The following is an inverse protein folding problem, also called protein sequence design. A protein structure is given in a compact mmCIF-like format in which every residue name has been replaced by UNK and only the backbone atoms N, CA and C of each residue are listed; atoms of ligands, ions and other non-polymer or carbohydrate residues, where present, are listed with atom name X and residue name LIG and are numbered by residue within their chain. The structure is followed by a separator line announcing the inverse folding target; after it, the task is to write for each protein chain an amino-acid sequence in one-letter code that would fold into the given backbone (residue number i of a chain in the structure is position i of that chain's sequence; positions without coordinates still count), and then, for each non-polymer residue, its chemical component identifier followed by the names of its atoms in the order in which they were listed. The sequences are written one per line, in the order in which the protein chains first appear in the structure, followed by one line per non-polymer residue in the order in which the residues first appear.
data_IF_200463621265
#
_entry.id   IF_200463621265
#
_cell.length_a   1.000
_cell.length_b   1.000
_cell.length_c   1.000
_cell.angle_alpha   90.00
_cell.angle_beta   90.00
_cell.angle_gamma   90.00
#
_symmetry.space_group_name_H-M   'P 1'
#
loop_
_entity.id
_entity.type
_entity.pdbx_description
1 polymer ?
#
# COMPACT_ATOMS: atom_id res chain seq x y z
N UNK A 1 18.58 -12.16 55.65
CA UNK A 1 18.62 -11.66 54.02
C UNK A 1 17.52 -13.22 53.56
N UNK A 2 16.55 -13.41 54.02
CA UNK A 2 15.81 -14.76 52.73
C UNK A 2 14.53 -14.35 52.95
N UNK A 3 13.77 -13.17 53.49
CA UNK A 3 12.04 -12.80 53.33
C UNK A 3 11.82 -11.60 52.50
N UNK A 4 12.63 -10.78 51.95
CA UNK A 4 12.27 -9.96 50.78
C UNK A 4 12.49 -10.27 49.35
N UNK A 5 12.54 -11.44 48.94
CA UNK A 5 12.33 -12.10 47.58
C UNK A 5 11.03 -12.38 47.34
N UNK A 6 9.88 -12.67 48.61
CA UNK A 6 8.59 -13.10 47.80
C UNK A 6 7.58 -12.49 47.40
N UNK A 7 7.83 -10.90 47.99
CA UNK A 7 6.84 -10.07 47.87
C UNK A 7 6.65 -9.50 46.68
N UNK A 8 7.81 -9.34 45.55
CA UNK A 8 7.86 -8.99 44.48
C UNK A 8 6.94 -9.27 43.47
N UNK A 9 7.16 -11.20 43.52
CA UNK A 9 6.24 -11.98 42.41
C UNK A 9 4.72 -12.53 42.56
N UNK A 10 3.93 -11.71 43.38
CA UNK A 10 2.87 -11.78 43.66
C UNK A 10 2.00 -10.57 43.02
N UNK A 11 2.44 -9.60 41.92
CA UNK A 11 1.93 -8.66 41.56
C UNK A 11 2.18 -8.68 40.18
N UNK A 12 2.32 -9.45 39.72
CA UNK A 12 2.51 -10.20 37.97
C UNK A 12 1.09 -10.90 37.53
N UNK A 13 0.58 -11.20 38.10
CA UNK A 13 -0.78 -12.62 37.95
C UNK A 13 -2.52 -10.86 37.93
N UNK A 14 -2.17 -9.93 37.89
CA UNK A 14 -3.23 -9.14 37.97
C UNK A 14 -3.24 -8.00 36.76
N UNK A 15 -3.15 -9.00 35.66
CA UNK A 15 -3.31 -8.43 34.26
C UNK A 15 -4.86 -8.94 34.05
N UNK A 16 -5.50 -7.44 34.12
CA UNK A 16 -7.14 -7.93 33.47
C UNK A 16 -7.34 -8.74 32.35
N UNK A 17 -8.54 -9.31 32.91
CA UNK A 17 -8.44 -10.37 31.64
C UNK A 17 -9.11 -9.62 30.56
N UNK A 18 -9.05 -8.54 30.61
CA UNK A 18 -9.41 -7.61 29.25
C UNK A 18 -8.24 -6.98 28.64
N UNK A 19 -6.89 -7.82 28.52
CA UNK A 19 -6.11 -7.55 27.28
C UNK A 19 -5.84 -9.24 27.33
N UNK A 20 -6.58 -10.03 27.28
CA UNK A 20 -7.31 -11.39 26.67
C UNK A 20 -7.51 -11.51 25.22
N UNK A 21 -7.13 -11.87 24.12
CA UNK A 21 -7.19 -11.96 22.74
C UNK A 21 -8.95 -12.06 22.27
N UNK A 22 -9.60 -11.00 21.58
CA UNK A 22 -10.92 -11.81 21.47
C UNK A 22 -11.77 -12.56 20.82
N UNK A 23 -11.76 -13.60 22.16
CA UNK A 23 -12.85 -14.96 21.82
C UNK A 23 -13.57 -14.47 20.64
N UNK A 24 -13.78 -15.21 19.47
CA UNK A 24 -15.18 -15.20 18.84
C UNK A 24 -15.96 -15.29 19.66
N UNK A 25 -16.77 -14.51 20.16
CA UNK A 25 -18.13 -14.80 21.07
C UNK A 25 -19.34 -14.92 20.53
N UNK A 26 -20.21 -15.61 19.86
CA UNK A 26 -21.18 -15.43 18.70
C UNK A 26 -22.37 -14.89 19.29
N UNK A 27 -22.17 -14.44 20.78
CA UNK A 27 -22.97 -13.27 20.77
C UNK A 27 -22.35 -12.08 21.17
N UNK A 28 -20.92 -11.55 20.76
CA UNK A 28 -20.45 -10.35 20.47
C UNK A 28 -21.38 -9.72 20.09
N UNK A 29 -22.09 -8.46 20.46
CA UNK A 29 -22.28 -7.31 19.66
C UNK A 29 -21.40 -6.15 19.33
N UNK A 30 -22.05 -5.49 18.09
CA UNK A 30 -21.13 -3.97 18.36
C UNK A 30 -20.42 -3.38 19.47
N UNK A 31 -19.91 -2.76 19.90
CA UNK A 31 -19.67 -1.36 20.56
C UNK A 31 -20.88 -0.61 20.57
N UNK A 32 -21.28 0.34 21.83
CA UNK A 32 -22.45 1.32 21.74
C UNK A 32 -21.93 2.60 21.04
N UNK A 33 -22.86 2.69 19.93
CA UNK A 33 -21.69 3.68 19.06
C UNK A 33 -21.46 3.08 17.40
N UNK A 34 -21.26 1.75 17.28
CA UNK A 34 -21.15 1.10 15.88
C UNK A 34 -21.90 0.19 15.69
N UNK A 35 -23.28 0.51 16.09
CA UNK A 35 -24.07 -0.69 15.64
C UNK A 35 -24.64 -0.48 13.78
N UNK A 36 -24.23 0.29 13.91
CA UNK A 36 -24.62 0.40 12.04
C UNK A 36 -23.43 -0.14 11.77
N UNK A 37 -23.44 -1.62 10.28
CA UNK A 37 -22.74 -1.54 9.12
C UNK A 37 -21.76 -0.68 8.79
N UNK A 38 -20.58 -0.48 8.78
CA UNK A 38 -19.71 0.10 8.51
C UNK A 38 -19.84 0.12 6.76
N UNK A 39 -20.18 1.31 5.98
CA UNK A 39 -19.61 1.36 4.31
C UNK A 39 -18.24 0.91 4.25
N UNK A 40 -18.54 -0.11 3.02
CA UNK A 40 -17.19 -0.46 2.52
C UNK A 40 -16.42 0.70 1.61
N UNK A 41 -15.04 0.78 1.80
CA UNK A 41 -14.54 1.84 1.52
C UNK A 41 -14.72 2.12 0.19
N UNK A 42 -15.29 1.47 -0.78
CA UNK A 42 -15.02 1.09 -2.52
C UNK A 42 -16.42 2.54 -2.10
N UNK A 43 -17.34 2.83 -0.97
CA UNK A 43 -18.60 3.57 -0.95
C UNK A 43 -17.95 4.85 -0.17
N UNK A 44 -17.27 5.25 0.48
CA UNK A 44 -17.25 6.20 1.39
C UNK A 44 -16.34 7.07 0.44
N UNK A 45 -16.07 8.64 0.61
CA UNK A 45 -15.86 9.87 0.03
C UNK A 45 -14.34 10.04 0.99
N UNK A 46 -13.59 9.06 0.84
CA UNK A 46 -12.15 9.31 1.73
C UNK A 46 -11.35 10.02 1.09
N UNK A 47 -10.19 11.20 1.38
CA UNK A 47 -9.39 11.81 0.91
C UNK A 47 -8.24 10.60 -0.14
N UNK A 48 -7.42 11.07 -1.49
CA UNK A 48 -6.79 10.08 -1.78
C UNK A 48 -4.99 9.84 -0.74
N UNK A 49 -5.12 10.45 0.12
CA UNK A 49 -3.91 10.82 1.16
C UNK A 49 -4.66 9.18 2.39
N UNK A 50 -5.90 9.67 2.48
CA UNK A 50 -6.49 8.74 3.58
C UNK A 50 -6.56 6.98 3.00
N UNK A 51 -6.72 6.92 1.23
CA UNK A 51 -6.90 5.93 1.08
C UNK A 51 -5.16 5.54 0.84
N UNK A 52 -4.52 6.02 0.80
CA UNK A 52 -2.93 5.63 0.68
C UNK A 52 -3.23 5.28 2.47
N UNK A 53 -3.28 5.84 3.11
CA UNK A 53 -3.01 5.37 4.97
C UNK A 53 -3.59 4.36 4.98
N UNK A 54 -4.69 3.93 4.58
CA UNK A 54 -5.56 2.73 4.67
C UNK A 54 -5.86 1.57 4.01
N UNK A 55 -4.64 1.32 2.73
CA UNK A 55 -4.51 0.25 2.03
C UNK A 55 -2.69 0.38 1.53
N UNK A 56 -2.27 1.45 1.71
CA UNK A 56 -1.04 1.14 1.08
C UNK A 56 -0.02 1.60 1.77
N UNK A 57 -0.05 2.11 2.75
CA UNK A 57 1.19 2.97 3.74
C UNK A 57 1.45 1.44 4.48
N UNK A 58 0.85 0.50 4.99
CA UNK A 58 0.90 -0.23 5.76
C UNK A 58 2.49 -1.26 5.09
N UNK A 59 2.29 -0.87 3.82
CA UNK A 59 3.87 -2.10 3.28
C UNK A 59 4.76 -0.93 2.90
N UNK A 60 4.18 0.10 2.30
CA UNK A 60 4.83 0.88 1.47
C UNK A 60 5.40 2.45 2.31
N UNK A 61 4.86 1.81 3.85
CA UNK A 61 5.27 3.04 4.34
C UNK A 61 4.63 4.42 3.84
N UNK A 62 4.02 5.51 5.63
CA UNK A 62 4.03 6.73 5.20
C UNK A 62 4.39 7.67 4.18
N UNK A 63 5.35 7.71 4.03
CA UNK A 63 6.01 8.95 3.08
C UNK A 63 6.66 8.00 1.58
N UNK A 64 6.36 6.67 1.79
CA UNK A 64 6.50 5.79 0.25
C UNK A 64 7.93 5.15 0.51
N UNK A 65 8.62 5.16 1.28
CA UNK A 65 10.35 4.55 1.49
C UNK A 65 10.06 3.21 1.27
N UNK A 66 9.04 1.94 1.40
CA UNK A 66 9.03 0.89 0.65
C UNK A 66 9.93 -0.03 2.28
N UNK A 67 9.98 -1.41 2.08
CA UNK A 67 10.77 -1.85 3.19
C UNK A 67 11.67 -3.19 1.94
N UNK A 68 12.81 -3.28 1.95
CA UNK A 68 13.59 -3.67 1.35
C UNK A 68 13.44 -5.59 2.55
N UNK A 69 13.08 -5.64 3.11
CA UNK A 69 13.30 -6.45 3.99
C UNK A 69 11.62 -7.49 3.57
N UNK A 70 10.88 -6.38 3.75
CA UNK A 70 9.24 -6.69 3.47
C UNK A 70 8.95 -7.14 1.89
N UNK A 71 10.25 -6.97 1.04
CA UNK A 71 9.98 -7.38 -0.26
C UNK A 71 9.14 -6.31 -1.15
N UNK A 72 8.89 -4.74 -0.19
CA UNK A 72 8.15 -4.09 -0.91
C UNK A 72 8.94 -2.62 -0.90
N UNK A 73 9.14 -2.42 -2.76
CA UNK A 73 9.51 -1.28 -3.00
C UNK A 73 9.38 -0.25 -2.66
N UNK A 74 10.51 0.90 -3.08
CA UNK A 74 9.61 2.40 -2.50
C UNK A 74 9.51 3.19 -3.49
N UNK A 75 8.47 4.13 -3.33
CA UNK A 75 7.28 4.64 -4.21
C UNK A 75 8.62 6.01 -4.48
N UNK A 76 8.76 6.81 -3.32
CA UNK A 76 9.22 7.73 -3.05
C UNK A 76 10.13 7.95 -4.08
N UNK A 77 10.18 9.27 -4.82
CA UNK A 77 11.23 9.42 -5.71
C UNK A 77 11.53 8.44 -6.95
N UNK A 78 10.35 7.62 -7.33
CA UNK A 78 11.50 6.64 -8.15
C UNK A 78 10.07 6.34 -8.84
N UNK A 79 9.01 5.99 -8.73
CA UNK A 79 7.19 5.34 -8.93
C UNK A 79 6.96 6.19 -10.34
N UNK A 80 7.36 7.49 -10.29
CA UNK A 80 7.32 8.10 -12.02
C UNK A 80 7.63 7.72 -13.13
N UNK A 81 9.02 6.63 -12.95
CA UNK A 81 10.01 5.98 -14.12
C UNK A 81 9.38 5.05 -14.35
N UNK A 82 7.83 4.37 -13.72
CA UNK A 82 7.05 3.67 -14.86
C UNK A 82 6.29 4.21 -15.66
N UNK A 83 6.33 5.50 -16.06
CA UNK A 83 5.45 6.27 -17.01
C UNK A 83 6.35 6.32 -18.15
N UNK A 84 7.82 6.18 -18.10
CA UNK A 84 8.55 6.56 -19.23
C UNK A 84 8.69 5.26 -19.92
N UNK A 85 8.01 4.06 -19.81
CA UNK A 85 8.13 3.15 -20.79
C UNK A 85 7.22 2.36 -20.88
N UNK A 86 6.93 1.79 -22.07
CA UNK A 86 5.99 1.03 -22.56
C UNK A 86 5.49 -0.03 -21.56
N UNK A 87 4.00 0.27 -20.99
CA UNK A 87 3.69 -1.51 -20.71
C UNK A 87 3.46 -0.76 -18.76
N UNK A 88 4.49 0.27 -18.57
CA UNK A 88 4.88 0.50 -17.08
C UNK A 88 3.44 0.97 -16.69
N UNK A 89 2.84 2.08 -17.51
CA UNK A 89 1.44 2.42 -17.13
C UNK A 89 -0.02 1.51 -16.85
N UNK A 90 0.20 0.55 -17.10
CA UNK A 90 -0.62 -0.37 -17.25
C UNK A 90 -0.45 -1.13 -15.64
N UNK A 91 1.20 -1.69 -15.63
CA UNK A 91 1.92 -1.84 -14.61
C UNK A 91 1.24 -1.61 -13.36
N UNK A 92 1.23 -0.39 -12.88
CA UNK A 92 1.11 0.48 -11.80
C UNK A 92 -0.27 0.11 -11.22
N UNK A 93 -1.79 -0.05 -12.31
CA UNK A 93 -2.62 -0.24 -12.56
C UNK A 93 -2.96 -1.85 -11.98
N UNK A 94 -2.18 -3.17 -12.23
CA UNK A 94 -2.18 -4.10 -12.31
C UNK A 94 -1.81 -4.79 -11.02
N UNK A 95 -0.58 -4.01 -10.15
CA UNK A 95 0.29 -4.31 -9.36
C UNK A 95 -1.31 -5.14 -8.39
N UNK A 96 -0.85 -5.90 -7.16
CA UNK A 96 -1.71 -6.86 -6.45
C UNK A 96 -2.31 -5.53 -5.18
N UNK A 97 -1.66 -5.01 -5.06
CA UNK A 97 -2.18 -3.78 -3.88
C UNK A 97 -2.84 -3.22 -4.72
N UNK A 98 -3.03 -2.60 -5.84
CA UNK A 98 -3.77 -1.47 -6.72
C UNK A 98 -5.16 -2.59 -6.72
N UNK A 99 -4.46 -3.32 -7.80
CA UNK A 99 -6.02 -4.34 -8.52
C UNK A 99 -6.67 -5.40 -7.25
N UNK A 100 -6.14 -5.79 -6.25
CA UNK A 100 -7.23 -6.15 -5.26
C UNK A 100 -7.35 -5.34 -4.42
N UNK A 101 -7.39 -3.72 -4.39
CA UNK A 101 -7.96 -2.86 -3.03
C UNK A 101 -8.96 -2.94 -2.98
N UNK A 102 -9.65 -2.57 -1.84
CA UNK A 102 -11.05 -2.38 -1.94
C UNK A 102 -11.60 -1.23 -1.98
N UNK A 103 -10.35 0.01 -2.57
CA UNK A 103 -11.01 0.78 -3.80
C UNK A 103 -11.45 0.69 -4.69
N UNK A 104 -12.76 1.55 -5.41
CA UNK A 104 -13.78 1.60 -6.50
C UNK A 104 -12.48 2.38 -7.64
N UNK A 105 -12.79 1.86 -9.07
CA UNK A 105 -11.59 2.43 -9.96
C UNK A 105 -12.00 4.17 -10.24
N UNK A 106 -12.90 4.61 -9.92
CA UNK A 106 -12.56 6.08 -9.78
C UNK A 106 -11.60 6.73 -8.59
N UNK A 107 -11.98 5.88 -7.39
CA UNK A 107 -10.97 6.00 -6.17
C UNK A 107 -9.47 5.51 -6.55
N UNK A 108 -9.28 4.68 -7.11
CA UNK A 108 -8.01 4.07 -7.48
C UNK A 108 -7.48 5.04 -8.47
N UNK A 109 -8.11 5.76 -9.28
CA UNK A 109 -7.72 7.05 -10.40
C UNK A 109 -7.33 7.69 -9.39
N UNK A 110 -7.88 8.54 -8.55
CA UNK A 110 -7.30 9.45 -7.92
C UNK A 110 -6.48 9.44 -7.17
N UNK A 111 -6.34 8.09 -6.33
CA UNK A 111 -5.13 7.58 -5.29
C UNK A 111 -4.26 7.73 -6.66
N UNK A 112 -3.94 6.66 -7.90
CA UNK A 112 -2.68 6.75 -8.31
C UNK A 112 -2.31 8.63 -9.19
N UNK A 113 -3.22 9.87 -9.48
CA UNK A 113 -2.83 10.79 -9.62
C UNK A 113 -2.43 11.62 -8.76
N UNK A 114 -2.98 11.01 -7.30
CA UNK A 114 -2.34 11.16 -6.47
C UNK A 114 -0.59 11.15 -6.06
N UNK A 115 -0.72 10.37 -5.69
CA UNK A 115 0.80 9.83 -6.05
C UNK A 115 1.46 10.53 -7.22
N UNK A 116 1.04 10.33 -7.99
CA UNK A 116 1.98 10.40 -8.84
C UNK A 116 2.46 12.11 -9.30
N UNK A 117 2.00 12.86 -8.87
CA UNK A 117 1.88 14.13 -8.92
C UNK A 117 3.55 14.80 -8.49
N UNK A 118 4.10 15.64 -9.13
CA UNK A 118 5.43 16.05 -9.15
C UNK A 118 5.92 16.19 -7.65
N UNK A 119 4.80 17.33 -6.89
CA UNK A 119 5.10 17.21 -5.23
C UNK A 119 4.35 16.07 -4.96
N UNK A 120 4.61 15.30 -5.19
CA UNK A 120 3.90 13.31 -3.87
C UNK A 120 5.20 12.50 -4.27
N UNK A 121 4.60 11.42 -4.47
CA UNK A 121 5.73 10.40 -4.70
C UNK A 121 6.76 9.86 -5.32
N UNK A 122 5.98 10.39 -6.65
CA UNK A 122 6.86 10.68 -8.12
C UNK A 122 8.08 11.23 -7.51
N UNK A 123 7.56 12.28 -7.00
CA UNK A 123 8.79 13.30 -7.44
C UNK A 123 9.86 14.09 -8.69
N UNK A 124 10.93 13.57 -8.83
CA UNK A 124 11.73 13.91 -10.05
C UNK A 124 11.15 12.90 -10.73
N UNK A 125 11.23 12.07 -10.08
CA UNK A 125 10.83 10.58 -11.27
C UNK A 125 9.53 10.57 -12.47
N UNK A 126 8.71 12.13 -12.22
CA UNK A 126 8.07 12.34 -13.08
C UNK A 126 7.89 12.50 -14.60
N UNK A 127 7.66 11.95 -15.85
CA UNK A 127 8.09 12.24 -16.89
C UNK A 127 7.28 14.15 -17.18
N UNK A 128 7.81 14.41 -18.20
CA UNK A 128 7.13 16.33 -18.03
C UNK A 128 5.74 16.16 -19.00
N UNK A 129 5.45 15.50 -19.26
CA UNK A 129 3.66 15.31 -19.53
C UNK A 129 3.39 14.32 -18.84
N UNK A 130 2.63 14.44 -18.11
CA UNK A 130 1.25 13.03 -17.64
C UNK A 130 0.04 13.59 -17.64
N UNK A 131 -0.53 12.84 -18.20
CA UNK A 131 -2.15 12.50 -18.42
C UNK A 131 -2.35 11.69 -17.47
N UNK A 132 -3.89 12.33 -17.17
CA UNK A 132 -4.31 11.39 -15.62
C UNK A 132 -4.62 10.36 -15.83
N UNK A 133 -4.84 9.19 -15.15
CA UNK A 133 -5.57 8.21 -14.86
C UNK A 133 -6.87 8.41 -15.16
N UNK A 134 -7.60 7.68 -15.45
CA UNK A 134 -9.04 7.79 -15.46
C UNK A 134 -9.86 6.50 -14.70
N UNK A 135 -11.03 7.12 -14.52
CA UNK A 135 -12.23 5.60 -13.75
C UNK A 135 -12.41 4.52 -14.77
N UNK A 136 -12.54 4.58 -16.25
CA UNK A 136 -12.65 3.90 -17.48
C UNK A 136 -11.16 3.57 -17.30
N UNK A 137 -9.93 3.89 -17.45
CA UNK A 137 -9.18 2.93 -18.12
C UNK A 137 -8.29 2.21 -16.97
N UNK A 138 -8.49 2.61 -15.86
CA UNK A 138 -8.59 1.93 -14.71
C UNK A 138 -9.28 0.65 -14.69
N UNK A 139 -10.56 0.93 -14.67
CA UNK A 139 -11.63 -0.48 -15.16
C UNK A 139 -11.37 -1.40 -16.09
N UNK A 140 -10.62 -0.90 -17.31
CA UNK A 140 -10.35 -1.44 -18.31
C UNK A 140 -9.12 -2.51 -18.23
N UNK A 141 -8.25 -1.92 -17.59
CA UNK A 141 -6.65 -2.17 -17.37
C UNK A 141 -6.81 -3.25 -15.78
N UNK A 142 -7.55 -2.61 -14.72
CA UNK A 142 -7.62 -3.41 -13.33
C UNK A 142 -7.37 -4.83 -13.51
N UNK A 143 -8.36 -5.57 -14.20
CA UNK A 143 -8.77 -6.70 -13.83
C UNK A 143 -8.08 -7.63 -15.30
N UNK A 144 -7.11 -7.39 -15.49
CA UNK A 144 -6.37 -7.59 -16.68
C UNK A 144 -5.34 -8.65 -15.57
N UNK A 145 -4.87 -9.84 -15.62
CA UNK A 145 -4.31 -10.67 -14.64
C UNK A 145 -3.09 -10.20 -14.69
N UNK A 146 -2.01 -9.27 -13.90
CA UNK A 146 -1.03 -9.92 -13.82
C UNK A 146 -0.27 -11.21 -13.15
N UNK A 147 -0.17 -12.20 -13.97
CA UNK A 147 0.63 -13.77 -13.32
C UNK A 147 1.83 -13.63 -13.77
N UNK A 148 2.71 -12.96 -13.88
CA UNK A 148 4.07 -12.87 -13.54
C UNK A 148 4.53 -11.56 -13.16
N UNK A 149 4.20 -11.21 -12.09
CA UNK A 149 4.66 -9.85 -11.62
C UNK A 149 6.23 -9.75 -11.65
N UNK A 150 6.80 -10.75 -11.11
CA UNK A 150 8.22 -10.22 -10.75
C UNK A 150 8.33 -9.88 -12.11
N UNK A 151 8.64 -10.77 -13.05
CA UNK A 151 9.13 -11.03 -14.65
C UNK A 151 8.94 -10.11 -15.16
N UNK A 152 7.39 -9.43 -15.31
CA UNK A 152 6.94 -8.21 -15.76
C UNK A 152 7.59 -7.52 -15.44
N UNK A 153 8.09 -7.14 -14.03
CA UNK A 153 8.59 -5.68 -13.49
C UNK A 153 10.11 -5.79 -13.53
N UNK A 154 10.68 -6.71 -13.67
CA UNK A 154 12.05 -7.06 -14.27
C UNK A 154 12.32 -6.67 -15.78
N UNK A 155 11.22 -6.67 -16.52
CA UNK A 155 10.99 -6.19 -18.01
C UNK A 155 10.92 -5.06 -18.05
N UNK A 156 10.25 -4.46 -17.07
CA UNK A 156 10.04 -2.57 -16.96
C UNK A 156 11.52 -1.94 -16.61
N UNK A 157 12.20 -2.83 -15.71
CA UNK A 157 13.07 -2.00 -14.99
C UNK A 157 14.41 -2.36 -16.45
N UNK A 158 14.08 -3.17 -16.92
CA UNK A 158 15.34 -3.76 -18.01
C UNK A 158 15.34 -2.14 -19.40
N UNK A 159 13.91 -2.07 -19.41
CA UNK A 159 13.75 -0.90 -20.51
C UNK A 159 13.92 0.40 -19.68
N UNK A 160 13.59 0.77 -18.47
CA UNK A 160 14.21 2.07 -17.92
C UNK A 160 15.72 1.96 -17.60
N UNK A 161 16.39 0.94 -17.46
CA UNK A 161 18.13 0.73 -17.86
C UNK A 161 18.47 1.06 -19.06
N UNK A 162 17.73 0.74 -20.53
CA UNK A 162 18.25 0.86 -21.42
C UNK A 162 17.90 2.17 -21.83
N UNK A 163 17.05 3.09 -21.14
CA UNK A 163 16.77 4.49 -21.85
C UNK A 163 17.59 5.84 -20.77
N UNK A 164 18.73 4.55 -19.81
CA UNK A 164 19.84 5.11 -19.15
C UNK A 164 19.30 5.76 -17.35
N UNK A 165 18.08 5.24 -17.05
CA UNK A 165 17.09 5.89 -15.95
C UNK A 165 18.09 4.78 -14.65
N UNK A 166 18.57 5.96 -13.97
CA UNK A 166 18.83 4.74 -12.86
C UNK A 166 17.78 4.37 -11.97
N UNK A 167 18.08 3.17 -11.05
CA UNK A 167 16.63 2.13 -10.44
C UNK A 167 17.53 2.51 -9.03
N UNK A 168 16.35 3.02 -8.49
CA UNK A 168 16.53 3.81 -6.61
C UNK A 168 15.74 3.38 -5.94
N UNK A 169 14.28 2.22 -6.31
CA UNK A 169 13.68 1.92 -5.69
C UNK A 169 13.44 1.05 -4.78
N UNK A 170 14.95 0.66 -3.97
CA UNK A 170 15.38 0.12 -2.62
C UNK A 170 15.47 -1.29 -2.96
N UNK A 171 15.20 -1.64 -4.17
CA UNK A 171 15.25 -3.17 -3.95
C UNK A 171 16.36 -3.77 -4.79
N UNK A 172 16.85 -5.31 -4.68
CA UNK A 172 18.18 -5.60 -4.70
C UNK A 172 17.78 -6.03 -6.12
N UNK A 173 19.49 -5.38 -7.09
CA UNK A 173 19.49 -6.43 -9.10
C UNK A 173 19.06 -7.33 -8.95
N UNK A 174 18.90 -8.13 -8.42
CA UNK A 174 18.53 -9.44 -8.25
C UNK A 174 16.98 -9.99 -8.84
N UNK A 175 16.18 -8.88 -9.57
CA UNK A 175 15.28 -8.63 -10.22
C UNK A 175 15.40 -7.76 -11.73
#
# INVERSE_FOLDING_TARGET
MRSLVVGALLCSLVAPIAQARAIPDPHQRPAPGNEEVQKPISQQSYSPATNYQLQCAGCHLTEGSGSKANDTPRLHGFVGNFLKVDGGRQFLVRVPGMSQSALNDAQLADLLNWLLRKEGMAGNSMPAEFKPYTAEEVKATRYQALLNLPGTRAGLIQEMRKQGITITDGMSDAY
#
